data_IF_228929612135
#
_entry.id   IF_228929612135
#
_cell.length_a   1.000
_cell.length_b   1.000
_cell.length_c   1.000
_cell.angle_alpha   90.00
_cell.angle_beta   90.00
_cell.angle_gamma   90.00
#
_symmetry.space_group_name_H-M   'P 1'
#
loop_
_entity.id
_entity.type
_entity.pdbx_description
1 polymer ?
#
# COMPACT_ATOMS: atom_id res chain seq x y z
N UNK A 1 41.81 -15.72 16.09
CA UNK A 1 40.72 -14.48 16.61
C UNK A 1 40.35 -14.08 14.60
N UNK A 2 39.99 -14.33 13.85
CA UNK A 2 39.59 -14.31 12.64
C UNK A 2 38.64 -12.89 12.51
N UNK A 3 39.23 -11.92 11.75
CA UNK A 3 38.75 -10.75 11.13
C UNK A 3 37.79 -11.39 10.35
N UNK A 4 36.76 -11.18 10.31
CA UNK A 4 35.44 -11.52 9.37
C UNK A 4 35.40 -10.27 8.27
N UNK A 5 35.88 -10.88 6.99
CA UNK A 5 35.56 -9.92 6.40
C UNK A 5 34.46 -8.89 6.20
N UNK A 6 34.89 -8.15 6.60
CA UNK A 6 33.48 -6.90 6.49
C UNK A 6 33.53 -6.59 4.99
N UNK A 7 32.63 -7.49 4.28
CA UNK A 7 32.14 -6.59 3.17
C UNK A 7 32.11 -5.81 2.72
N UNK A 8 32.66 -5.07 1.87
CA UNK A 8 32.70 -3.77 1.76
C UNK A 8 31.39 -3.15 1.51
N UNK A 9 30.45 -2.01 2.11
CA UNK A 9 29.40 -1.60 2.50
C UNK A 9 28.94 -2.01 0.60
N UNK A 10 28.13 -2.47 0.18
CA UNK A 10 27.66 -2.40 -1.06
C UNK A 10 27.00 -0.70 -1.74
N UNK A 11 26.94 -0.54 -3.03
CA UNK A 11 26.43 0.87 -3.72
C UNK A 11 25.20 1.16 -3.09
N UNK A 12 25.32 2.59 -2.51
CA UNK A 12 24.32 3.32 -2.43
C UNK A 12 23.93 4.32 -3.64
N UNK A 13 22.39 4.35 -3.33
CA UNK A 13 21.76 5.39 -4.50
C UNK A 13 20.55 6.12 -3.64
N UNK A 14 20.67 7.33 -3.95
CA UNK A 14 19.46 8.05 -3.56
C UNK A 14 18.27 7.94 -3.63
N UNK A 15 17.57 8.16 -3.05
CA UNK A 15 15.78 7.41 -3.07
C UNK A 15 15.23 8.15 -4.29
N UNK A 16 15.70 9.38 -4.80
CA UNK A 16 14.78 9.97 -6.01
C UNK A 16 15.31 8.82 -7.21
N UNK A 17 16.13 8.64 -7.57
CA UNK A 17 16.66 7.33 -8.44
C UNK A 17 16.02 5.90 -8.09
N UNK A 18 15.67 5.35 -7.22
CA UNK A 18 14.70 4.67 -6.72
C UNK A 18 13.46 4.77 -6.97
N UNK A 19 12.78 5.62 -6.78
CA UNK A 19 11.71 5.71 -6.43
C UNK A 19 10.70 6.12 -7.77
N UNK A 20 9.74 4.95 -7.67
CA UNK A 20 8.94 5.35 -9.13
C UNK A 20 7.65 6.70 -9.41
N UNK A 21 7.59 6.79 -10.52
CA UNK A 21 6.28 7.78 -11.16
C UNK A 21 5.06 8.19 -10.44
N UNK A 22 5.15 9.28 -9.58
CA UNK A 22 4.22 9.32 -8.68
C UNK A 22 3.06 9.28 -9.00
N UNK A 23 2.38 9.41 -10.01
CA UNK A 23 0.83 9.55 -10.41
C UNK A 23 0.73 8.03 -11.09
N UNK A 24 1.17 7.51 -11.66
CA UNK A 24 1.28 6.24 -12.10
C UNK A 24 1.25 5.11 -10.85
N UNK A 25 2.25 5.58 -9.85
CA UNK A 25 1.97 4.56 -8.52
C UNK A 25 0.63 5.01 -8.13
N UNK A 26 0.52 6.04 -7.74
CA UNK A 26 -0.99 6.13 -7.19
C UNK A 26 -2.38 5.56 -7.78
N UNK A 27 -2.47 5.88 -8.71
CA UNK A 27 -3.46 5.19 -9.54
C UNK A 27 -3.42 4.02 -9.61
N UNK A 28 -2.19 2.81 -9.62
CA UNK A 28 -1.76 1.79 -9.61
C UNK A 28 -1.94 1.22 -7.77
N UNK A 29 -1.58 1.75 -6.65
CA UNK A 29 -2.19 1.22 -5.66
C UNK A 29 -3.93 1.59 -5.79
N UNK A 30 -4.21 2.79 -5.85
CA UNK A 30 -5.82 2.55 -5.96
C UNK A 30 -6.56 1.50 -6.71
N UNK A 31 -6.18 1.71 -8.14
CA UNK A 31 -6.82 0.38 -8.91
C UNK A 31 -6.34 -1.21 -8.11
N UNK A 32 -5.30 -1.51 -7.52
CA UNK A 32 -5.38 -2.61 -6.83
C UNK A 32 -5.74 -2.71 -5.94
N UNK A 33 -5.71 -1.67 -4.89
CA UNK A 33 -6.59 -1.91 -3.42
C UNK A 33 -8.26 -1.86 -3.91
N UNK A 34 -8.90 -1.13 -4.34
CA UNK A 34 -10.03 -1.07 -4.89
C UNK A 34 -10.51 -2.38 -5.89
N UNK A 35 -9.52 -2.86 -6.23
CA UNK A 35 -10.27 -4.81 -6.83
C UNK A 35 -9.85 -5.41 -5.77
N UNK A 36 -9.25 -5.59 -4.82
CA UNK A 36 -9.23 -6.49 -3.37
C UNK A 36 -10.04 -5.96 -2.59
N UNK A 37 -10.20 -4.94 -2.55
CA UNK A 37 -11.94 -4.62 -1.75
C UNK A 37 -13.27 -5.43 -2.53
N UNK A 38 -13.28 -4.66 -4.12
CA UNK A 38 -14.76 -5.54 -4.56
C UNK A 38 -14.66 -6.80 -4.23
N UNK A 39 -13.12 -7.89 -4.97
CA UNK A 39 -13.37 -8.79 -4.53
C UNK A 39 -13.53 -9.62 -2.79
N UNK A 40 -12.91 -8.70 -1.95
CA UNK A 40 -13.47 -9.01 -0.31
C UNK A 40 -14.63 -9.03 0.01
N UNK A 41 -15.85 -8.22 -1.01
CA UNK A 41 -17.01 -7.56 -0.86
C UNK A 41 -17.47 -9.61 -1.15
N UNK A 42 -17.28 -10.51 -1.65
CA UNK A 42 -17.73 -11.70 -1.81
C UNK A 42 -16.87 -12.68 -1.00
N UNK A 43 -15.86 -12.73 -0.75
CA UNK A 43 -15.47 -13.39 0.54
C UNK A 43 -16.14 -13.00 2.20
N UNK A 44 -16.22 -12.16 2.14
CA UNK A 44 -17.08 -11.49 3.76
C UNK A 44 -18.63 -11.60 3.53
N UNK A 45 -19.20 -11.81 2.67
CA UNK A 45 -20.62 -11.77 2.30
C UNK A 45 -21.23 -12.75 2.63
N UNK A 46 -19.98 -13.61 1.68
CA UNK A 46 -20.17 -15.34 1.80
C UNK A 46 -19.62 -16.36 2.94
N UNK A 47 -18.88 -15.64 3.46
CA UNK A 47 -17.62 -16.39 4.38
C UNK A 47 -18.30 -15.97 5.71
N UNK A 48 -18.53 -14.82 6.05
CA UNK A 48 -18.98 -14.25 7.49
C UNK A 48 -20.57 -14.34 7.88
N UNK A 49 -20.74 -14.75 9.49
CA UNK A 49 -22.02 -14.54 9.68
C UNK A 49 -22.75 -13.11 9.55
N UNK A 50 -21.82 -12.39 9.73
CA UNK A 50 -22.26 -10.71 9.64
C UNK A 50 -22.57 -10.30 8.33
N UNK A 51 -21.51 -10.56 7.25
CA UNK A 51 -21.75 -10.67 5.55
C UNK A 51 -23.29 -11.25 5.30
N UNK A 52 -23.61 -12.57 6.09
CA UNK A 52 -24.76 -13.23 5.60
C UNK A 52 -25.76 -12.31 5.70
N UNK A 53 -25.84 -12.18 7.39
CA UNK A 53 -27.11 -11.24 8.39
C UNK A 53 -27.01 -9.88 6.87
N UNK A 54 -26.36 -9.27 6.60
CA UNK A 54 -25.90 -7.81 6.28
C UNK A 54 -27.19 -8.38 4.27
N UNK A 55 -26.75 -9.12 3.93
CA UNK A 55 -27.27 -9.72 3.16
C UNK A 55 -28.72 -9.91 2.78
N UNK A 56 -29.33 -10.54 3.85
CA UNK A 56 -30.77 -10.96 4.34
C UNK A 56 -31.19 -9.35 4.52
N UNK A 57 -30.63 -8.87 4.94
CA UNK A 57 -31.02 -7.58 5.75
C UNK A 57 -31.19 -6.37 4.21
N UNK A 58 -30.94 -6.11 4.11
CA UNK A 58 -30.37 -5.12 2.92
C UNK A 58 -30.47 -5.94 1.28
N UNK A 59 -30.75 -6.80 1.07
CA UNK A 59 -30.50 -7.49 -0.38
C UNK A 59 -29.27 -6.72 -0.99
N UNK A 60 -29.15 -8.07 -2.27
CA UNK A 60 -27.60 -7.60 -2.81
C UNK A 60 -27.10 -6.82 -3.31
N UNK A 61 -28.08 -6.12 -4.19
CA UNK A 61 -27.94 -4.90 -4.84
C UNK A 61 -27.68 -3.60 -4.41
N UNK A 62 -28.38 -3.11 -3.29
CA UNK A 62 -27.68 -1.77 -2.43
C UNK A 62 -26.77 -2.02 -1.56
N UNK A 63 -26.53 -2.98 -0.75
CA UNK A 63 -25.38 -4.04 -0.33
C UNK A 63 -23.74 -4.15 -1.28
N UNK A 64 -23.89 -4.38 -2.44
CA UNK A 64 -22.70 -3.91 -3.50
C UNK A 64 -22.57 -2.58 -3.59
N UNK A 65 -23.76 -1.71 -3.87
CA UNK A 65 -23.34 -0.32 -4.07
C UNK A 65 -22.80 0.57 -2.86
N UNK A 66 -23.04 -0.12 -1.45
CA UNK A 66 -22.65 0.40 -0.61
C UNK A 66 -21.28 0.25 -0.30
N UNK A 67 -20.84 -1.07 -0.63
CA UNK A 67 -19.30 -1.51 -1.07
C UNK A 67 -18.26 -0.43 -1.53
N UNK A 68 -18.65 -0.64 -2.78
CA UNK A 68 -18.31 0.05 -4.23
C UNK A 68 -18.08 1.90 -3.71
N UNK A 69 -18.77 2.28 -3.42
CA UNK A 69 -18.88 3.19 -2.48
C UNK A 69 -17.32 3.94 -1.56
N UNK A 70 -17.51 2.35 -0.56
CA UNK A 70 -16.42 2.83 0.55
C UNK A 70 -15.17 1.90 -0.16
N UNK A 71 -15.60 1.07 -1.16
CA UNK A 71 -13.98 0.81 -1.45
C UNK A 71 -13.06 2.11 -2.39
N UNK A 72 -14.00 2.67 -2.87
CA UNK A 72 -13.54 3.93 -3.67
C UNK A 72 -12.90 5.03 -3.10
N UNK A 73 -13.58 5.31 -1.52
CA UNK A 73 -13.52 6.29 -0.48
C UNK A 73 -12.09 6.03 0.05
N UNK A 74 -11.81 4.45 1.02
CA UNK A 74 -10.69 3.91 1.56
C UNK A 74 -9.69 4.33 -0.18
N UNK A 75 -9.50 3.55 -0.94
CA UNK A 75 -8.79 3.11 -1.79
C UNK A 75 -8.09 4.57 -2.50
N UNK A 76 -8.40 5.75 -2.42
CA UNK A 76 -8.68 6.97 -2.81
C UNK A 76 -7.74 7.62 -1.68
N UNK A 77 -8.05 6.71 -0.45
CA UNK A 77 -7.29 7.52 0.96
C UNK A 77 -5.92 6.38 0.89
N UNK A 78 -5.79 5.32 0.36
CA UNK A 78 -4.26 4.65 -0.04
C UNK A 78 -3.66 5.62 -1.25
N UNK A 79 -4.04 5.88 -2.38
CA UNK A 79 -3.67 6.90 -2.94
C UNK A 79 -2.76 8.16 -2.03
N UNK A 80 -4.07 8.78 -1.51
CA UNK A 80 -3.62 9.88 -1.18
C UNK A 80 -2.28 9.80 0.20
N UNK A 81 -2.43 8.97 1.17
CA UNK A 81 -1.48 8.56 2.01
C UNK A 81 0.14 8.70 0.91
N UNK A 82 0.24 7.74 0.44
CA UNK A 82 1.56 7.40 -0.92
C UNK A 82 1.36 8.82 -1.28
N UNK A 83 0.53 10.08 -1.66
CA UNK A 83 0.97 10.98 -2.48
C UNK A 83 1.68 12.11 -1.45
N UNK A 84 0.93 12.34 -0.57
CA UNK A 84 1.58 13.16 0.56
C UNK A 84 2.94 12.86 1.02
N UNK A 85 2.74 11.63 1.42
CA UNK A 85 4.40 10.94 1.90
C UNK A 85 5.35 11.31 0.63
N UNK A 86 4.89 11.18 -0.34
CA UNK A 86 6.25 11.46 -1.56
C UNK A 86 6.08 13.02 -1.84
N UNK A 87 5.50 13.92 -1.84
CA UNK A 87 5.31 15.14 -1.39
C UNK A 87 6.16 15.74 -0.38
N UNK A 88 6.57 15.07 0.57
CA UNK A 88 7.08 15.97 1.90
C UNK A 88 8.36 15.09 1.92
N UNK A 89 8.56 14.17 1.03
CA UNK A 89 9.77 13.19 1.53
C UNK A 89 10.82 13.74 0.33
N UNK A 90 12.05 14.70 0.67
CA UNK A 90 13.03 15.60 -0.46
C UNK A 90 13.70 14.53 -1.03
N UNK A 91 13.53 12.74 -1.02
CA UNK A 91 14.19 11.86 -1.58
C UNK A 91 16.10 11.89 -1.97
N UNK A 92 16.87 12.94 -1.15
CA UNK A 92 18.43 12.79 -0.88
C UNK A 92 18.99 11.95 -0.09
N UNK A 93 17.98 11.28 0.68
CA UNK A 93 18.37 10.16 1.61
C UNK A 93 18.94 8.92 0.70
N UNK A 94 20.49 8.86 0.86
CA UNK A 94 20.52 7.59 0.62
C UNK A 94 21.03 6.17 0.74
N UNK A 95 20.38 4.98 0.13
CA UNK A 95 19.69 3.75 0.50
C UNK A 95 20.58 2.78 0.24
N UNK A 96 21.15 1.65 1.22
CA UNK A 96 21.76 0.46 0.00
C UNK A 96 20.63 -0.81 -0.26
N UNK A 97 20.79 -1.50 -1.00
CA UNK A 97 19.69 -2.72 -1.83
C UNK A 97 18.57 -3.20 -0.46
N UNK A 98 19.63 -3.51 0.61
CA UNK A 98 18.24 -3.79 1.64
C UNK A 98 17.69 -3.25 2.09
N UNK A 99 18.28 -1.90 2.42
CA UNK A 99 17.15 -0.87 2.56
C UNK A 99 16.17 -0.07 2.14
N UNK A 100 16.20 -0.52 0.53
CA UNK A 100 15.08 -0.64 -0.15
C UNK A 100 13.99 -1.07 -0.29
N UNK A 101 14.09 -2.24 1.16
CA UNK A 101 12.93 -2.85 1.29
C UNK A 101 11.99 -2.33 2.61
N UNK A 102 13.06 -1.44 3.16
CA UNK A 102 12.70 -1.19 4.63
C UNK A 102 11.54 0.76 3.53
N UNK A 103 12.28 0.84 3.18
CA UNK A 103 11.97 2.23 2.17
C UNK A 103 10.52 2.12 1.59
N UNK A 104 10.20 1.16 0.81
CA UNK A 104 8.73 0.22 0.64
C UNK A 104 8.19 0.03 1.34
N UNK A 105 8.41 -0.65 2.56
CA UNK A 105 7.20 -0.89 3.71
C UNK A 105 6.94 0.39 3.96
N UNK A 106 7.85 1.66 4.06
CA UNK A 106 7.50 2.74 4.88
C UNK A 106 6.49 3.16 4.40
N UNK A 107 6.52 3.43 2.92
CA UNK A 107 5.83 4.06 2.42
C UNK A 107 4.36 3.10 2.01
N UNK A 108 4.64 2.29 2.08
CA UNK A 108 3.50 0.84 1.66
C UNK A 108 2.38 1.10 3.23
N UNK A 109 3.01 1.12 4.27
CA UNK A 109 2.03 2.18 5.92
C UNK A 109 1.94 3.24 5.56
N UNK A 110 2.26 4.05 5.17
CA UNK A 110 1.91 5.70 4.58
C UNK A 110 0.45 5.44 3.59
N UNK A 111 0.79 4.81 2.73
CA UNK A 111 -0.85 4.77 2.29
C UNK A 111 -1.55 3.88 3.03
N UNK A 112 -1.40 2.88 3.48
CA UNK A 112 -2.43 2.62 4.25
C UNK A 112 -3.00 3.65 5.45
N UNK A 113 -1.97 3.86 5.91
CA UNK A 113 -2.30 5.17 6.82
C UNK A 113 -3.34 6.59 6.32
N UNK A 114 -3.16 6.31 4.90
CA UNK A 114 -4.53 7.32 4.22
C UNK A 114 -5.28 6.56 4.34
N UNK A 115 -5.58 5.16 3.58
CA UNK A 115 -6.86 4.70 3.38
C UNK A 115 -7.48 4.45 4.78
N UNK A 116 -6.58 4.17 6.31
CA UNK A 116 -7.65 4.36 7.41
C UNK A 116 -8.33 5.51 7.68
N UNK A 117 -7.40 6.98 7.23
CA UNK A 117 -7.62 8.00 7.96
C UNK A 117 -8.88 8.32 7.12
N UNK A 118 -9.05 8.15 5.80
CA UNK A 118 -10.77 8.79 5.07
C UNK A 118 -11.30 7.30 5.16
N UNK A 119 -11.46 6.16 5.57
CA UNK A 119 -11.51 5.40 5.37
C UNK A 119 -12.70 4.65 6.90
N UNK A 120 -12.00 5.87 7.82
CA UNK A 120 -12.45 5.98 10.01
C UNK A 120 -14.12 6.05 9.65
N UNK A 121 -14.55 6.99 9.09
CA UNK A 121 -15.95 7.64 9.65
C UNK A 121 -17.04 6.85 9.06
N UNK A 122 -17.17 5.93 7.81
CA UNK A 122 -17.69 4.79 7.02
C UNK A 122 -17.73 3.96 7.86
N UNK A 123 -16.19 3.11 8.02
CA UNK A 123 -16.32 1.73 8.69
C UNK A 123 -16.36 1.96 9.93
N UNK A 124 -16.98 2.90 11.17
CA UNK A 124 -17.25 2.70 12.62
C UNK A 124 -18.45 2.72 12.35
N UNK A 125 -19.26 2.93 11.09
CA UNK A 125 -21.15 2.57 11.50
C UNK A 125 -21.37 1.55 10.56
N UNK A 126 -20.35 0.44 10.32
CA UNK A 126 -20.49 -1.04 9.96
C UNK A 126 -20.95 -1.48 11.42
N UNK A 127 -21.31 -2.72 11.20
CA UNK A 127 -22.08 -3.63 11.88
C UNK A 127 -20.31 -4.22 12.83
N UNK A 128 -19.29 -4.85 12.19
CA UNK A 128 -18.33 -5.64 12.51
C UNK A 128 -16.63 -4.41 12.13
N UNK A 129 -17.13 -3.62 13.28
CA UNK A 129 -15.55 -2.78 12.98
C UNK A 129 -14.48 -3.69 12.72
N UNK A 130 -14.15 -4.29 13.51
CA UNK A 130 -13.06 -4.78 14.45
C UNK A 130 -12.37 -5.43 12.93
N UNK A 131 -13.57 -6.55 12.18
CA UNK A 131 -12.99 -6.97 10.81
C UNK A 131 -12.63 -6.14 9.73
N UNK A 132 -13.44 -4.95 9.57
CA UNK A 132 -12.92 -3.35 8.69
C UNK A 132 -11.70 -3.29 8.73
N UNK A 133 -11.38 -2.46 10.24
CA UNK A 133 -10.13 -2.14 10.68
C UNK A 133 -9.17 -2.94 10.11
N UNK A 134 -8.78 -4.65 10.71
CA UNK A 134 -8.01 -5.46 10.15
C UNK A 134 -8.12 -5.69 8.45
N UNK A 135 -8.81 -5.64 8.06
CA UNK A 135 -9.53 -5.71 6.41
C UNK A 135 -8.51 -4.49 5.92
N UNK A 136 -8.58 -3.48 6.40
CA UNK A 136 -7.99 -2.23 5.91
C UNK A 136 -6.26 -2.11 6.17
N UNK A 137 -5.99 -2.38 7.08
CA UNK A 137 -4.80 -2.55 7.40
C UNK A 137 -4.33 -3.97 6.36
N UNK A 138 -4.60 -5.11 6.51
CA UNK A 138 -4.31 -6.33 5.28
C UNK A 138 -4.27 -5.46 4.11
N UNK A 139 -5.37 -5.33 3.69
CA UNK A 139 -5.24 -4.90 2.11
C UNK A 139 -4.16 -3.52 2.08
N UNK A 140 -4.83 -2.81 2.53
CA UNK A 140 -3.24 -1.26 2.41
C UNK A 140 -1.92 -1.42 2.50
N UNK A 141 -1.53 -2.40 3.22
CA UNK A 141 0.17 -2.92 3.18
C UNK A 141 0.41 -3.65 2.27
N UNK A 142 -0.42 -4.70 1.98
CA UNK A 142 -0.17 -5.76 1.30
C UNK A 142 -0.39 -5.43 -0.72
N UNK A 143 -1.61 -4.72 -0.74
CA UNK A 143 -1.47 -4.44 -2.14
C UNK A 143 -0.41 -2.93 -2.39
N UNK A 144 -0.57 -2.16 -1.61
CA UNK A 144 0.53 -0.92 -1.51
C UNK A 144 1.85 -1.70 -1.91
N UNK A 145 2.27 -2.33 -1.12
CA UNK A 145 3.69 -3.15 -1.48
C UNK A 145 3.70 -3.66 -2.29
N UNK A 146 2.65 -4.47 -2.62
CA UNK A 146 2.68 -5.28 -3.81
C UNK A 146 3.41 -4.50 -5.44
N UNK A 147 2.61 -3.32 -5.45
CA UNK A 147 2.84 -2.24 -6.48
C UNK A 147 4.07 -2.02 -5.85
N UNK A 148 4.82 -0.87 -5.15
CA UNK A 148 5.91 -0.55 -4.82
C UNK A 148 6.98 -0.95 -4.69
N UNK A 149 7.16 -2.21 -3.98
CA UNK A 149 8.31 -2.47 -4.10
C UNK A 149 9.03 -3.21 -5.35
N UNK A 150 8.07 -3.74 -6.11
CA UNK A 150 8.67 -4.49 -7.72
C UNK A 150 9.30 -3.18 -8.40
N UNK A 151 8.69 -2.03 -8.62
CA UNK A 151 8.72 -0.83 -9.04
C UNK A 151 10.09 -0.34 -8.13
N UNK A 152 10.78 -0.59 -6.98
CA UNK A 152 11.63 0.42 -6.23
C UNK A 152 12.78 -0.51 -6.89
N UNK A 153 12.55 -1.92 -6.52
CA UNK A 153 13.61 -3.28 -7.37
C UNK A 153 13.81 -2.84 -8.21
N UNK A 154 13.86 -2.21 -9.16
CA UNK A 154 13.70 -2.14 -10.52
C UNK A 154 14.52 -0.40 -11.07
N UNK A 155 14.05 0.31 -10.14
CA UNK A 155 14.32 1.62 -9.87
C UNK A 155 15.93 1.87 -9.23
N UNK A 156 16.19 0.57 -8.50
CA UNK A 156 17.32 0.37 -7.88
C UNK A 156 18.54 -0.10 -8.88
N UNK A 157 17.68 -1.05 -9.84
CA UNK A 157 18.60 -1.97 -10.51
C UNK A 157 19.05 -0.81 -11.73
N UNK A 158 18.33 -0.10 -12.12
CA UNK A 158 18.40 1.35 -13.41
C UNK A 158 19.06 2.03 -12.66
N UNK A 159 18.95 2.58 -11.66
CA UNK A 159 20.03 3.62 -11.30
C UNK A 159 21.35 2.95 -11.20
N UNK A 160 21.73 1.47 -10.32
CA UNK A 160 22.86 1.07 -10.92
C UNK A 160 23.43 0.92 -12.00
N UNK A 161 22.52 0.67 -13.09
CA UNK A 161 22.79 0.83 -14.43
C UNK A 161 23.65 1.87 -15.19
N UNK A 162 23.12 3.05 -14.59
CA UNK A 162 22.66 4.24 -15.15
C UNK A 162 24.29 5.01 -14.00
N UNK A 163 24.96 4.36 -13.08
CA UNK A 163 26.33 4.62 -13.17
C UNK A 163 25.98 5.79 -11.70
N UNK A 164 24.72 5.89 -11.26
CA UNK A 164 24.81 6.34 -9.98
C UNK A 164 24.14 5.92 -8.71
N UNK A 165 25.68 4.69 -8.66
CA UNK A 165 25.85 4.25 -7.32
C UNK A 165 27.25 4.92 -6.66
N UNK A 166 26.93 5.31 -5.44
CA UNK A 166 28.01 5.55 -4.60
C UNK A 166 28.64 4.26 -3.90
N UNK A 167 30.01 4.41 -3.47
CA UNK A 167 30.62 3.35 -2.48
C UNK A 167 30.67 4.46 -1.14
#
# INVERSE_FOLDING_TARGET
MSRSSQAAPGPRVAAWYIRSPLARTTVSIIALTFTAWVVSFFLIVYTTESGAASLEARGFGPLLLSWLALSAVVSGGYGLGYLVLRNLADGQRMYRRQEVVKLALAESIASMCGGFAIGFLPMIMMADLFLMLAWTFAVGILFSFAVIMPRYAQGWQRALDEGYGHE
#
